data_IF_782695371007
#
_entry.id   IF_782695371007
#
_cell.length_a   1.000
_cell.length_b   1.000
_cell.length_c   1.000
_cell.angle_alpha   90.00
_cell.angle_beta   90.00
_cell.angle_gamma   90.00
#
_symmetry.space_group_name_H-M   'P 1'
#
loop_
_entity.id
_entity.type
_entity.pdbx_description
1 polymer ?
#
# COMPACT_ATOMS: atom_id res chain seq x y z
N UNK A 1 -1.98 13.99 13.16
CA UNK A 1 -2.98 13.17 14.27
C UNK A 1 -2.88 14.17 15.42
N UNK A 2 -4.20 14.16 15.89
CA UNK A 2 -4.69 14.77 17.09
C UNK A 2 -5.16 13.64 17.86
N UNK A 3 -4.96 13.56 19.50
CA UNK A 3 -6.11 12.91 20.19
C UNK A 3 -7.82 13.51 20.16
N UNK A 4 -8.43 12.85 21.21
CA UNK A 4 -10.00 13.05 21.47
C UNK A 4 -10.16 15.11 21.81
N UNK A 5 -9.03 15.69 22.24
CA UNK A 5 -9.27 16.58 22.73
C UNK A 5 -8.42 17.97 21.95
N UNK A 6 -7.94 17.23 20.45
CA UNK A 6 -7.30 18.02 19.77
C UNK A 6 -5.79 18.25 20.14
N UNK A 7 -5.09 17.57 21.06
CA UNK A 7 -3.68 17.27 21.12
C UNK A 7 -3.02 16.58 20.07
N UNK A 8 -2.09 17.42 20.15
CA UNK A 8 -1.17 17.02 18.56
C UNK A 8 -0.41 15.76 19.39
N UNK A 9 -0.41 14.76 18.57
CA UNK A 9 0.10 13.29 18.79
C UNK A 9 1.14 12.85 17.64
N UNK A 10 1.35 13.66 16.67
CA UNK A 10 2.55 13.84 15.75
C UNK A 10 1.84 13.59 14.31
N UNK A 11 2.89 14.14 13.52
CA UNK A 11 2.58 13.96 11.95
C UNK A 11 2.73 12.52 11.41
N UNK A 12 2.05 12.23 10.13
CA UNK A 12 1.95 11.14 8.98
C UNK A 12 3.41 11.20 8.65
N UNK A 13 4.03 9.88 8.68
CA UNK A 13 5.54 9.28 8.20
C UNK A 13 5.72 10.42 6.77
N UNK A 14 6.54 11.14 6.39
CA UNK A 14 6.93 11.61 5.43
C UNK A 14 7.49 10.46 3.79
N UNK A 15 6.43 10.72 2.96
CA UNK A 15 6.95 10.10 1.25
C UNK A 15 7.97 10.54 0.89
N UNK A 16 9.29 9.83 0.84
CA UNK A 16 10.32 9.73 0.50
C UNK A 16 10.71 9.40 -1.04
N UNK A 17 10.47 8.40 -1.00
CA UNK A 17 10.14 8.03 -2.60
C UNK A 17 8.76 8.48 -3.42
N UNK A 18 8.98 8.09 -4.89
CA UNK A 18 7.95 9.03 -5.77
C UNK A 18 7.44 7.82 -5.75
N UNK A 19 5.93 8.62 -5.54
CA UNK A 19 4.58 7.74 -5.24
C UNK A 19 3.76 6.58 -6.46
N UNK A 20 4.79 5.12 -7.19
CA UNK A 20 4.37 4.78 -8.45
C UNK A 20 3.81 4.04 -8.33
N UNK A 21 3.16 2.98 -9.71
CA UNK A 21 2.34 1.85 -9.10
C UNK A 21 3.18 0.64 -9.09
N UNK A 22 4.70 0.15 -8.69
CA UNK A 22 5.43 0.01 -8.16
C UNK A 22 5.13 -0.04 -6.50
N UNK A 23 4.74 0.75 -5.93
CA UNK A 23 5.34 1.35 -4.58
C UNK A 23 2.93 1.61 -3.72
N UNK A 24 2.45 1.34 -4.89
CA UNK A 24 0.98 1.49 -4.87
C UNK A 24 0.58 -0.34 -4.92
N UNK A 25 1.41 -1.53 -5.18
CA UNK A 25 1.03 -2.78 -4.94
C UNK A 25 1.41 -3.27 -3.79
N UNK A 26 2.14 -2.55 -3.02
CA UNK A 26 2.62 -3.48 -1.66
C UNK A 26 2.45 -1.99 -0.74
N UNK A 27 1.99 -0.92 -0.56
CA UNK A 27 1.89 -0.18 0.29
C UNK A 27 0.46 1.32 -0.15
N UNK A 28 -0.15 1.52 0.71
CA UNK A 28 -0.84 2.76 0.88
C UNK A 28 -0.03 3.77 1.25
N UNK A 29 0.28 4.97 1.29
CA UNK A 29 1.09 6.20 1.42
C UNK A 29 0.03 7.03 1.46
N UNK A 30 -1.31 7.51 0.92
CA UNK A 30 -2.01 8.17 1.09
C UNK A 30 -3.73 7.96 2.03
N UNK A 31 -3.53 8.35 2.88
CA UNK A 31 -5.75 8.17 3.41
C UNK A 31 -6.36 8.84 3.00
N UNK A 32 -7.39 7.71 2.65
CA UNK A 32 -8.51 8.63 1.58
C UNK A 32 -8.92 9.90 2.41
N UNK A 33 -9.32 10.54 3.91
CA UNK A 33 -9.48 11.46 4.37
C UNK A 33 -8.52 12.99 3.79
N UNK A 34 -7.08 12.47 2.89
CA UNK A 34 -6.46 13.33 2.60
C UNK A 34 -6.08 13.38 0.94
N UNK A 35 -7.06 12.44 0.39
CA UNK A 35 -7.13 12.23 -1.37
C UNK A 35 -8.34 13.34 -2.26
N UNK A 36 -7.45 14.34 -2.63
CA UNK A 36 -8.27 15.26 -4.12
C UNK A 36 -8.17 14.23 -5.17
N UNK A 37 -9.26 13.85 -5.74
CA UNK A 37 -9.29 13.24 -7.19
C UNK A 37 -10.14 14.20 -8.09
N UNK A 38 -9.50 14.77 -9.29
CA UNK A 38 -10.35 14.95 -10.44
C UNK A 38 -11.15 13.69 -10.82
N UNK A 39 -12.03 14.38 -11.94
CA UNK A 39 -12.92 13.53 -12.25
C UNK A 39 -13.02 12.78 -13.27
N UNK A 40 -11.74 13.03 -13.87
CA UNK A 40 -11.29 11.79 -14.55
C UNK A 40 -10.54 10.45 -13.67
N UNK A 41 -9.75 11.06 -12.66
CA UNK A 41 -9.36 9.81 -12.06
C UNK A 41 -10.59 9.05 -11.14
N UNK A 42 -11.67 9.95 -10.80
CA UNK A 42 -13.41 9.52 -10.36
C UNK A 42 -13.79 8.45 -11.06
N UNK A 43 -14.20 9.20 -12.28
CA UNK A 43 -14.41 8.11 -13.10
C UNK A 43 -13.88 6.38 -13.91
N UNK A 44 -12.88 7.10 -13.37
CA UNK A 44 -11.59 5.61 -13.74
C UNK A 44 -12.22 4.60 -12.65
N UNK A 45 -12.09 4.78 -11.27
CA UNK A 45 -12.14 4.33 -10.04
C UNK A 45 -13.91 3.72 -10.25
N UNK A 46 -15.17 3.99 -10.66
CA UNK A 46 -16.38 3.94 -10.40
C UNK A 46 -16.70 3.11 -11.29
N UNK A 47 -15.66 3.05 -12.50
CA UNK A 47 -15.67 2.48 -13.78
C UNK A 47 -16.28 0.73 -13.47
N UNK A 48 -15.22 0.40 -12.60
CA UNK A 48 -14.89 -1.30 -12.34
C UNK A 48 -14.80 -1.07 -10.84
N UNK A 49 -15.47 -0.89 -9.99
CA UNK A 49 -15.39 -1.21 -8.74
C UNK A 49 -15.02 -2.23 -8.10
N UNK A 50 -13.95 -2.31 -7.04
CA UNK A 50 -13.37 -3.97 -6.71
C UNK A 50 -14.85 -4.54 -5.79
N UNK A 51 -14.53 -6.00 -5.97
CA UNK A 51 -15.42 -6.63 -5.06
C UNK A 51 -14.99 -6.39 -4.10
N UNK A 52 -15.83 -6.77 -3.12
CA UNK A 52 -15.80 -6.82 -1.40
C UNK A 52 -14.49 -7.49 -0.86
N UNK A 53 -13.37 -8.20 -1.17
CA UNK A 53 -12.20 -8.34 -1.15
C UNK A 53 -11.35 -7.57 -0.76
N UNK A 54 -11.56 -6.14 -1.20
CA UNK A 54 -10.24 -4.93 -1.67
C UNK A 54 -11.02 -4.20 0.08
N UNK A 55 -10.41 -4.30 0.96
CA UNK A 55 -11.20 -3.89 2.27
C UNK A 55 -10.47 -2.70 2.79
N UNK A 56 -9.36 -1.99 1.70
CA UNK A 56 -8.94 -0.55 1.91
C UNK A 56 -9.13 0.23 0.76
N UNK A 57 -10.23 1.03 1.00
CA UNK A 57 -10.58 1.98 -0.74
C UNK A 57 -9.37 2.42 -1.12
N UNK A 58 -9.23 3.51 0.02
CA UNK A 58 -8.19 4.37 -0.49
C UNK A 58 -6.64 3.80 -1.11
N UNK A 59 -6.45 2.65 -0.52
CA UNK A 59 -5.34 2.17 -1.28
C UNK A 59 -5.99 1.23 -2.65
N UNK A 60 -6.80 1.03 -2.40
CA UNK A 60 -7.46 0.77 -4.27
C UNK A 60 -7.30 2.22 -4.99
N UNK A 61 -7.82 3.11 -4.67
CA UNK A 61 -7.51 4.49 -5.24
C UNK A 61 -6.52 4.77 -5.62
N UNK A 62 -5.60 4.41 -4.97
CA UNK A 62 -4.00 5.03 -4.91
C UNK A 62 -3.35 3.88 -6.29
N UNK A 63 -3.66 2.44 -5.79
CA UNK A 63 -3.09 1.68 -6.69
C UNK A 63 -3.80 2.20 -7.92
N UNK A 64 -4.95 2.03 -8.54
CA UNK A 64 -5.71 2.48 -9.87
C UNK A 64 -4.89 3.36 -10.45
N UNK A 65 -5.04 5.02 -9.70
CA UNK A 65 -4.64 6.22 -10.30
C UNK A 65 -2.93 6.15 -10.54
N UNK A 66 -2.56 5.45 -9.29
CA UNK A 66 -0.96 4.98 -10.14
C UNK A 66 -0.67 4.31 -11.38
N UNK A 67 -1.50 3.80 -11.72
CA UNK A 67 -1.32 2.69 -12.95
C UNK A 67 -1.93 3.88 -14.49
N UNK A 68 -2.66 4.66 -14.17
CA UNK A 68 -3.33 5.65 -15.17
C UNK A 68 -3.52 6.52 -15.15
N UNK A 69 -2.77 7.25 -14.20
CA UNK A 69 -2.72 8.42 -13.92
C UNK A 69 -1.08 9.18 -13.16
N UNK A 70 -1.64 10.06 -13.16
CA UNK A 70 -0.58 10.46 -11.83
C UNK A 70 -1.15 10.65 -10.20
N UNK A 71 -0.41 10.71 -9.46
CA UNK A 71 -0.15 11.07 -8.28
C UNK A 71 0.80 11.73 -8.18
N UNK A 72 0.29 13.34 -7.50
CA UNK A 72 1.21 13.94 -6.59
C UNK A 72 0.70 14.06 -5.42
N UNK A 73 1.89 13.88 -4.24
CA UNK A 73 2.15 13.78 -2.95
C UNK A 73 2.34 15.26 -2.44
N UNK A 74 1.66 15.82 -1.44
CA UNK A 74 2.00 16.96 -1.08
C UNK A 74 2.31 16.58 0.68
N UNK A 75 3.47 16.91 0.88
CA UNK A 75 4.26 16.37 2.46
C UNK A 75 3.79 17.66 3.28
N UNK A 76 2.83 18.51 3.36
CA UNK A 76 1.86 19.56 3.84
C UNK A 76 1.05 18.70 5.22
N UNK A 77 0.76 19.16 6.10
CA UNK A 77 -0.42 18.67 6.74
C UNK A 77 -1.20 19.77 7.44
N UNK A 78 -2.46 19.79 6.15
CA UNK A 78 -3.43 20.62 6.07
C UNK A 78 -5.09 20.11 7.24
N UNK A 79 -4.65 19.02 7.57
CA UNK A 79 -6.03 17.92 8.48
C UNK A 79 -5.59 17.91 9.84
N UNK A 80 -6.06 17.61 10.79
CA UNK A 80 -5.99 17.06 11.86
C UNK A 80 -7.08 15.88 12.01
N UNK A 81 -6.45 14.39 11.98
CA UNK A 81 -6.94 13.48 12.10
C UNK A 81 -6.95 12.96 13.37
N UNK A 82 -8.11 12.97 14.06
CA UNK A 82 -8.93 12.45 15.17
C UNK A 82 -8.88 11.41 15.16
N UNK A 83 -7.62 10.64 16.81
CA UNK A 83 -7.37 8.80 16.82
C UNK A 83 -8.33 8.72 18.18
N UNK A 84 -9.23 7.93 18.53
CA UNK A 84 -9.94 7.67 19.77
C UNK A 84 -9.11 5.98 19.79
N UNK A 85 -9.80 5.55 21.09
CA UNK A 85 -9.25 3.87 21.53
C UNK A 85 -10.01 3.15 20.35
N UNK A 86 -11.39 3.57 20.15
CA UNK A 86 -12.17 2.61 18.79
C UNK A 86 -11.67 2.75 17.58
N UNK A 87 -10.55 3.63 17.06
CA UNK A 87 -9.78 3.52 15.62
C UNK A 87 -9.74 2.07 14.98
N UNK A 88 -10.09 1.36 14.03
CA UNK A 88 -10.07 0.44 13.78
C UNK A 88 -8.41 0.40 12.88
N UNK A 89 -7.69 1.41 12.81
CA UNK A 89 -6.31 1.34 12.26
C UNK A 89 -5.70 2.84 13.66
N UNK A 90 -4.91 2.41 14.09
CA UNK A 90 -4.42 3.41 15.05
C UNK A 90 -2.55 3.07 15.55
N UNK A 91 -2.15 4.47 15.89
CA UNK A 91 -0.48 4.18 15.82
C UNK A 91 -0.25 4.03 17.51
N UNK A 92 0.42 3.05 17.73
CA UNK A 92 1.26 2.54 18.63
C UNK A 92 2.18 4.04 19.43
N UNK A 93 1.24 4.20 20.69
CA UNK A 93 2.87 5.16 21.00
C UNK A 93 3.81 4.58 21.93
N UNK A 94 4.84 4.80 21.66
CA UNK A 94 6.57 4.34 22.68
C UNK A 94 6.48 3.47 21.75
N UNK A 95 8.21 3.08 21.42
CA UNK A 95 9.11 2.43 20.29
C UNK A 95 9.37 1.46 20.25
N UNK A 96 9.69 0.84 21.81
CA UNK A 96 8.91 -0.57 21.78
C UNK A 96 7.68 -1.70 21.38
N UNK A 97 6.78 -0.85 21.63
CA UNK A 97 4.99 -1.46 21.04
C UNK A 97 4.94 -0.71 19.52
N UNK A 98 5.65 0.27 19.24
CA UNK A 98 5.66 0.58 17.38
C UNK A 98 6.46 -0.49 17.35
N UNK A 99 7.65 -0.83 17.61
CA UNK A 99 8.23 -2.03 17.15
C UNK A 99 7.57 -3.58 16.82
N UNK A 100 7.10 -4.01 18.28
CA UNK A 100 6.19 -5.14 18.11
C UNK A 100 5.34 -4.77 17.51
N UNK A 101 4.31 -4.29 17.41
CA UNK A 101 3.15 -3.72 16.83
C UNK A 101 3.21 -3.93 15.14
N UNK A 102 5.02 -2.87 14.69
CA UNK A 102 5.26 -3.49 13.49
C UNK A 102 5.56 -4.73 12.97
N UNK A 103 6.47 -5.57 13.67
CA UNK A 103 6.36 -7.02 13.29
C UNK A 103 5.23 -7.78 13.54
N UNK A 104 4.38 -7.63 14.44
CA UNK A 104 3.07 -8.27 14.71
C UNK A 104 2.11 -8.36 12.91
N UNK A 105 2.01 -6.97 12.97
CA UNK A 105 1.45 -6.51 11.40
C UNK A 105 1.62 -7.32 10.50
N UNK A 106 3.06 -7.44 10.33
CA UNK A 106 4.06 -8.20 9.39
C UNK A 106 3.74 -9.69 9.25
N UNK A 107 3.50 -10.11 10.63
CA UNK A 107 3.41 -11.59 10.90
C UNK A 107 2.61 -12.08 10.59
N UNK A 108 1.02 -11.28 11.30
CA UNK A 108 0.07 -11.77 10.77
C UNK A 108 -0.25 -11.77 9.28
N UNK A 109 -1.30 -12.99 9.00
CA UNK A 109 -1.84 -13.26 7.65
C UNK A 109 -2.47 -12.27 6.99
N UNK A 110 -2.94 -10.78 7.57
CA UNK A 110 -3.86 -10.10 7.23
C UNK A 110 -3.48 -9.14 6.08
N UNK A 111 -2.01 -9.03 6.01
CA UNK A 111 -0.97 -7.98 5.31
C UNK A 111 -1.03 -8.75 3.95
N UNK A 112 -0.64 -10.21 3.81
CA UNK A 112 -0.81 -10.90 3.07
C UNK A 112 -1.91 -11.14 1.86
N UNK A 113 -3.02 -11.16 2.69
CA UNK A 113 -4.45 -11.26 1.86
C UNK A 113 -5.00 -10.01 1.16
N UNK A 114 -4.55 -8.93 1.96
CA UNK A 114 -4.93 -7.68 1.27
C UNK A 114 -4.35 -7.23 0.03
N UNK A 115 -2.87 -7.24 0.60
CA UNK A 115 -1.66 -7.43 -0.64
C UNK A 115 -1.63 -7.91 -2.15
N UNK A 116 -1.82 -9.43 -1.64
CA UNK A 116 -2.03 -10.17 -2.95
C UNK A 116 -3.40 -10.32 -3.73
N UNK A 117 -4.25 -10.02 -2.45
CA UNK A 117 -5.79 -10.20 -3.01
C UNK A 117 -6.35 -8.94 -3.74
N UNK A 118 -5.82 -7.50 -3.08
CA UNK A 118 -6.19 -6.35 -4.06
C UNK A 118 -5.11 -6.52 -5.31
N UNK A 119 -4.09 -7.15 -5.75
CA UNK A 119 -2.95 -7.17 -6.74
C UNK A 119 -3.86 -7.85 -7.93
N UNK A 120 -4.33 -9.11 -7.52
CA UNK A 120 -5.16 -10.07 -8.29
C UNK A 120 -6.64 -9.59 -8.18
N UNK A 121 -7.47 -8.78 -7.71
CA UNK A 121 -8.50 -8.01 -7.96
C UNK A 121 -8.02 -7.06 -8.95
N UNK A 122 -6.79 -6.42 -8.69
CA UNK A 122 -6.35 -5.28 -9.71
C UNK A 122 -5.87 -6.12 -11.17
N UNK A 123 -5.71 -6.92 -11.22
CA UNK A 123 -5.37 -7.38 -12.83
C UNK A 123 -6.31 -8.21 -13.00
N UNK A 124 -7.51 -8.62 -12.37
CA UNK A 124 -9.27 -8.98 -12.88
C UNK A 124 -10.21 -7.77 -13.61
N UNK A 125 -9.96 -6.55 -13.10
CA UNK A 125 -10.23 -5.38 -13.20
C UNK A 125 -9.58 -4.71 -14.74
N UNK A 126 -8.69 -4.12 -14.12
CA UNK A 126 -7.34 -3.71 -14.79
C UNK A 126 -6.28 -4.05 -15.87
N UNK A 127 -6.09 -5.05 -16.00
CA UNK A 127 -4.99 -6.11 -16.01
C UNK A 127 -4.93 -5.83 -17.67
N UNK A 128 -5.89 -5.72 -18.58
CA UNK A 128 -6.02 -5.90 -20.19
C UNK A 128 -5.64 -4.31 -20.56
N UNK A 129 -6.36 -3.41 -19.42
CA UNK A 129 -5.53 -1.44 -19.63
C UNK A 129 -4.16 -1.57 -19.91
N UNK A 130 -3.44 -2.75 -18.62
CA UNK A 130 -2.19 -2.02 -18.28
C UNK A 130 -0.91 -1.71 -19.76
N UNK A 131 0.03 -0.71 -19.68
CA UNK A 131 0.87 -0.85 -20.78
C UNK A 131 2.06 -2.12 -20.14
N UNK A 132 2.67 -2.49 -21.16
CA UNK A 132 3.28 -3.76 -21.07
C UNK A 132 4.39 -3.96 -19.97
N UNK A 133 4.91 -2.76 -19.77
CA UNK A 133 6.01 -3.12 -18.17
C UNK A 133 5.15 -3.19 -16.99
N UNK A 134 4.21 -2.24 -17.16
CA UNK A 134 3.31 -2.75 -15.53
C UNK A 134 2.60 -3.70 -15.95
N UNK A 135 2.21 -4.28 -16.82
CA UNK A 135 1.28 -5.69 -16.66
C UNK A 135 2.33 -6.53 -16.40
N UNK A 136 3.94 -6.20 -17.17
CA UNK A 136 5.23 -7.21 -16.56
C UNK A 136 5.66 -7.26 -15.14
N UNK A 137 5.31 -6.41 -14.83
CA UNK A 137 5.97 -6.05 -13.26
C UNK A 137 4.45 -6.75 -12.31
N UNK A 138 3.53 -6.29 -12.79
CA UNK A 138 2.18 -6.78 -11.79
C UNK A 138 2.33 -8.31 -12.02
N UNK A 139 2.22 -9.11 -13.30
CA UNK A 139 2.84 -10.48 -13.06
C UNK A 139 3.64 -11.27 -12.86
N UNK A 140 4.59 -10.38 -12.48
CA UNK A 140 6.19 -11.06 -11.89
C UNK A 140 5.71 -10.86 -10.40
N UNK A 141 5.30 -9.91 -9.89
CA UNK A 141 4.53 -9.50 -8.29
C UNK A 141 4.06 -10.75 -8.09
N UNK A 142 2.73 -11.20 -9.00
CA UNK A 142 1.81 -12.28 -8.91
C UNK A 142 2.33 -13.69 -8.87
N UNK A 143 3.25 -13.66 -9.60
CA UNK A 143 3.60 -15.34 -10.31
C UNK A 143 5.14 -15.44 -10.32
N UNK A 144 5.62 -14.79 -9.06
CA UNK A 144 7.70 -14.76 -8.95
C UNK A 144 8.07 -16.45 -8.33
N UNK A 145 7.02 -17.32 -8.68
CA UNK A 145 7.70 -18.46 -8.41
C UNK A 145 7.16 -19.33 -6.69
N UNK A 146 7.64 -20.30 -6.80
CA UNK A 146 7.38 -21.60 -5.88
C UNK A 146 8.06 -21.62 -5.34
N UNK A 147 9.41 -21.86 -6.08
CA UNK A 147 10.47 -22.22 -5.57
C UNK A 147 11.41 -20.83 -4.57
N UNK A 148 12.51 -21.37 -3.36
CA UNK A 148 13.09 -19.87 -2.41
C UNK A 148 14.17 -19.65 -3.58
N UNK A 149 14.82 -20.03 -4.31
CA UNK A 149 15.45 -19.47 -5.87
C UNK A 149 14.54 -18.51 -5.93
N UNK A 150 13.78 -18.57 -6.57
CA UNK A 150 13.02 -17.53 -7.61
C UNK A 150 12.19 -16.27 -6.47
N UNK A 151 12.33 -16.75 -5.29
CA UNK A 151 11.94 -15.74 -4.34
C UNK A 151 12.75 -15.01 -3.97
N UNK A 152 14.15 -15.20 -3.40
CA UNK A 152 15.34 -14.90 -3.48
C UNK A 152 15.60 -13.99 -4.65
N UNK A 153 15.43 -14.45 -6.09
CA UNK A 153 15.83 -13.44 -7.28
C UNK A 153 15.01 -12.34 -7.49
N UNK A 154 13.51 -12.62 -6.97
CA UNK A 154 12.65 -11.98 -7.06
C UNK A 154 12.43 -10.55 -5.95
N UNK A 155 12.88 -10.82 -4.84
CA UNK A 155 13.37 -10.46 -4.06
C UNK A 155 14.56 -9.38 -4.43
N UNK A 156 15.58 -9.68 -4.63
CA UNK A 156 16.37 -8.75 -5.03
C UNK A 156 16.16 -7.83 -6.57
N UNK A 157 15.26 -8.21 -7.33
CA UNK A 157 15.63 -7.55 -8.35
C UNK A 157 13.78 -6.65 -8.91
N UNK A 158 13.36 -6.95 -8.19
CA UNK A 158 11.62 -6.44 -8.35
C UNK A 158 11.35 -5.27 -8.01
N UNK A 159 11.42 -4.26 -8.51
CA UNK A 159 11.18 -2.91 -8.77
C UNK A 159 9.89 -2.43 -7.50
N UNK A 160 9.14 -3.54 -7.37
CA UNK A 160 8.24 -2.46 -5.76
C UNK A 160 9.12 -2.46 -4.92
N UNK A 161 8.52 -1.84 -4.07
CA UNK A 161 8.97 -1.13 -3.14
C UNK A 161 8.66 -0.83 -1.83
N UNK A 162 8.36 -0.38 -0.51
CA UNK A 162 8.26 0.40 0.28
C UNK A 162 8.93 2.11 0.58
N UNK A 163 7.97 2.70 1.09
CA UNK A 163 8.40 4.19 1.81
C UNK A 163 9.87 3.79 2.66
N UNK A 164 9.62 3.08 3.45
CA UNK A 164 10.87 3.34 4.55
C UNK A 164 12.23 1.75 4.12
N UNK A 165 13.31 2.48 4.36
CA UNK A 165 13.90 1.09 3.74
C UNK A 165 14.23 0.38 4.99
N UNK A 166 13.79 0.10 6.38
CA UNK A 166 13.70 -1.09 6.23
C UNK A 166 11.74 -1.92 6.65
N UNK A 167 11.33 -0.79 6.20
CA UNK A 167 9.94 -2.08 5.34
C UNK A 167 9.86 -2.70 3.96
N UNK A 168 11.12 -2.02 3.05
CA UNK A 168 11.14 -2.22 1.98
C UNK A 168 12.39 -3.56 2.38
N UNK A 169 13.19 -3.63 3.35
CA UNK A 169 13.74 -4.85 3.94
C UNK A 169 13.37 -5.76 4.26
N UNK A 170 11.94 -5.67 4.91
CA UNK A 170 10.96 -6.48 5.43
C UNK A 170 10.61 -7.23 4.51
N UNK A 171 9.59 -6.21 3.53
CA UNK A 171 8.54 -6.85 2.15
C UNK A 171 9.92 -7.87 1.82
N UNK A 172 11.01 -7.39 0.83
CA UNK A 172 12.22 -8.53 0.68
C UNK A 172 12.21 -10.22 1.54
N UNK A 173 12.36 -9.83 2.71
CA UNK A 173 12.28 -10.76 3.63
C UNK A 173 10.67 -11.85 3.66
N UNK A 174 9.55 -10.89 3.58
CA UNK A 174 8.25 -11.91 3.47
C UNK A 174 8.61 -12.28 1.72
N UNK A 175 8.89 -11.74 0.71
CA UNK A 175 8.50 -12.80 -0.69
C UNK A 175 9.35 -13.86 -0.29
N UNK A 176 10.46 -13.76 0.21
CA UNK A 176 11.33 -14.97 -0.06
C UNK A 176 10.62 -16.20 1.02
N UNK A 177 10.37 -15.39 2.09
CA UNK A 177 9.31 -16.36 3.08
C UNK A 177 8.30 -16.82 2.69
N UNK A 178 7.66 -16.32 1.53
CA UNK A 178 6.12 -16.86 0.91
C UNK A 178 5.01 -16.17 1.60
N UNK A 179 5.34 -15.13 2.20
CA UNK A 179 4.55 -14.39 2.91
C UNK A 179 3.95 -13.46 2.30
N UNK A 180 3.99 -12.86 1.06
CA UNK A 180 3.25 -11.98 0.31
C UNK A 180 2.56 -12.08 -0.89
#
# INVERSE_FOLDING_TARGET
>A
MVDRDLRVLGHSPRVVRPPTFANALVQNIAPGCSMVLNRAAWRLLTKHPPGPAVPVHDWWAYLVVSAFGRVVYDSESYLLYRQHAGNTIGEATGFYRKWRRRLHRFLTQSDRRVITGQAREFQRLYGHLLAPAQAAMLNEFLHHGSRIWDRVRYALRSPVYRQSRVDDLILRCLVVLDRV
#
